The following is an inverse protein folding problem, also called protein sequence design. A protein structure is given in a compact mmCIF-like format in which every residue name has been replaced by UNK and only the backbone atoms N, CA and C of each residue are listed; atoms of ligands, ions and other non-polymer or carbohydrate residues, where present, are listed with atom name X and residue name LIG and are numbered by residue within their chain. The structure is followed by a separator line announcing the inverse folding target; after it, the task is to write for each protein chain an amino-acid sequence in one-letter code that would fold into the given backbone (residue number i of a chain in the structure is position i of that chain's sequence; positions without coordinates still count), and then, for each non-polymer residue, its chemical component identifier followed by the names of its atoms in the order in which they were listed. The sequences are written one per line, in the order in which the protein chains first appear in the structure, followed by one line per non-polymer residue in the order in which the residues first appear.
data_IF_919842577600
#
_entry.id   IF_919842577600
#
_cell.length_a   1.000
_cell.length_b   1.000
_cell.length_c   1.000
_cell.angle_alpha   90.00
_cell.angle_beta   90.00
_cell.angle_gamma   90.00
#
_symmetry.space_group_name_H-M   'P 1'
#
loop_
_entity.id
_entity.type
_entity.pdbx_description
1 polymer ?
#
# COMPACT_ATOMS: atom_id res chain seq x y z
N UNK A 1 6.24 16.82 -10.77
CA UNK A 1 5.04 16.44 -9.33
C UNK A 1 4.33 15.72 -9.21
N UNK A 2 4.05 15.04 -8.32
CA UNK A 2 3.28 13.82 -7.90
C UNK A 2 2.47 13.98 -8.35
N UNK A 3 1.33 12.83 -9.24
CA UNK A 3 -0.27 13.14 -9.25
C UNK A 3 -0.93 12.59 -8.30
N UNK A 4 -1.48 13.10 -7.76
CA UNK A 4 -2.61 12.82 -6.64
C UNK A 4 -3.97 12.41 -6.93
N UNK A 5 -4.59 13.75 -7.23
CA UNK A 5 -6.22 13.87 -7.44
C UNK A 5 -6.50 13.13 -9.11
N UNK A 6 -5.23 13.65 -9.61
CA UNK A 6 -5.98 12.76 -10.60
C UNK A 6 -5.69 10.94 -10.95
N UNK A 7 -5.15 10.56 -10.01
CA UNK A 7 -4.51 9.13 -10.26
C UNK A 7 -5.97 8.54 -9.28
N UNK A 8 -6.81 9.49 -8.26
CA UNK A 8 -8.01 9.07 -7.89
C UNK A 8 -9.52 9.43 -8.14
N UNK A 9 -8.85 10.03 -9.17
CA UNK A 9 -10.38 10.54 -10.20
C UNK A 9 -9.87 9.41 -11.23
N UNK A 10 -9.27 9.09 -11.83
CA UNK A 10 -8.65 7.93 -12.50
C UNK A 10 -9.45 6.62 -12.65
N UNK A 11 -9.21 6.13 -11.39
CA UNK A 11 -9.93 5.14 -10.70
C UNK A 11 -11.10 5.34 -10.37
N UNK A 12 -11.81 6.01 -9.45
CA UNK A 12 -13.33 6.53 -9.87
C UNK A 12 -14.15 6.18 -11.52
N UNK A 13 -13.23 7.06 -12.39
CA UNK A 13 -13.68 6.87 -13.71
C UNK A 13 -13.79 5.50 -14.27
N UNK A 14 -12.41 4.98 -14.04
CA UNK A 14 -12.11 3.06 -14.43
C UNK A 14 -13.73 2.35 -13.81
N UNK A 15 -13.45 2.59 -12.43
CA UNK A 15 -14.72 1.59 -11.62
C UNK A 15 -16.37 2.90 -12.33
N UNK A 16 -16.31 3.50 -12.35
CA UNK A 16 -17.94 3.96 -13.08
C UNK A 16 -18.27 3.14 -14.98
N UNK A 17 -17.09 3.28 -15.71
CA UNK A 17 -16.74 2.83 -16.64
C UNK A 17 -17.02 1.41 -16.65
N UNK A 18 -16.60 0.30 -16.01
CA UNK A 18 -16.62 -0.82 -15.13
C UNK A 18 -18.14 -1.26 -14.86
N UNK A 19 -18.74 -0.57 -14.18
CA UNK A 19 -20.32 -0.21 -13.92
C UNK A 19 -21.25 -0.60 -14.98
N UNK A 20 -21.01 0.72 -15.58
CA UNK A 20 -21.86 0.79 -17.17
C UNK A 20 -21.28 -0.32 -18.21
N UNK A 21 -20.27 -0.77 -18.09
CA UNK A 21 -20.16 -1.66 -18.70
C UNK A 21 -20.90 -3.53 -18.49
N UNK A 22 -21.18 -3.60 -16.96
CA UNK A 22 -21.73 -4.47 -16.36
C UNK A 22 -23.46 -4.50 -17.03
N UNK A 23 -23.64 -3.31 -16.80
CA UNK A 23 -25.28 -3.29 -16.85
C UNK A 23 -25.42 -3.12 -18.02
N UNK A 24 -24.58 -2.44 -19.10
CA UNK A 24 -24.92 -2.77 -21.14
C UNK A 24 -24.45 -4.47 -21.08
N UNK A 25 -24.23 -4.96 -20.80
CA UNK A 25 -23.79 -6.83 -21.15
C UNK A 25 -24.55 -7.54 -19.60
N UNK A 26 -25.98 -6.91 -18.84
CA UNK A 26 -26.52 -7.52 -18.54
C UNK A 26 -25.55 -8.30 -17.03
N UNK A 27 -24.76 -8.82 -16.51
CA UNK A 27 -24.06 -9.25 -16.13
C UNK A 27 -24.14 -8.58 -14.69
N UNK A 28 -24.13 -7.27 -14.54
CA UNK A 28 -24.70 -6.90 -12.98
C UNK A 28 -25.94 -6.28 -12.87
N UNK A 29 -26.50 -6.94 -11.56
CA UNK A 29 -27.90 -6.96 -10.81
C UNK A 29 -28.38 -5.49 -10.97
N UNK A 30 -29.29 -4.45 -11.40
CA UNK A 30 -29.73 -3.37 -11.16
C UNK A 30 -29.28 -3.00 -9.64
N UNK A 31 -29.86 -4.17 -8.80
CA UNK A 31 -29.43 -3.63 -6.93
C UNK A 31 -28.15 -3.21 -6.50
N UNK A 32 -27.50 -4.50 -7.17
CA UNK A 32 -26.14 -4.12 -6.81
C UNK A 32 -25.29 -3.07 -7.37
N UNK A 33 -26.10 -3.11 -8.65
CA UNK A 33 -25.37 -1.33 -9.32
C UNK A 33 -25.18 -0.33 -8.38
N UNK A 34 -26.68 -0.21 -7.87
CA UNK A 34 -27.40 0.59 -6.65
C UNK A 34 -26.71 0.79 -5.50
N UNK A 35 -25.85 0.28 -5.21
CA UNK A 35 -25.60 -0.31 -4.27
C UNK A 35 -24.03 0.72 -4.30
N UNK A 36 -23.00 -0.36 -5.18
CA UNK A 36 -21.63 -0.08 -5.98
C UNK A 36 -21.58 1.44 -5.82
N UNK A 37 -22.38 2.49 -6.65
CA UNK A 37 -23.13 4.21 -6.93
C UNK A 37 -22.94 4.32 -5.15
N UNK A 38 -23.96 3.65 -4.48
CA UNK A 38 -23.97 4.71 -3.09
C UNK A 38 -22.41 4.74 -2.58
N UNK A 39 -21.64 3.74 -2.38
CA UNK A 39 -20.55 3.71 -1.84
C UNK A 39 -19.28 4.35 -2.61
N UNK A 40 -19.74 4.77 -3.85
CA UNK A 40 -18.91 5.91 -4.62
C UNK A 40 -18.89 7.37 -4.27
N UNK A 41 -20.55 7.59 -3.53
CA UNK A 41 -20.67 8.83 -2.77
C UNK A 41 -20.54 8.73 -1.97
N UNK A 42 -19.78 7.60 -1.19
CA UNK A 42 -18.84 7.81 0.47
C UNK A 42 -17.45 8.60 -0.13
N UNK A 43 -16.84 8.21 -1.19
CA UNK A 43 -16.02 8.36 -1.20
C UNK A 43 -15.20 9.48 -0.93
N UNK A 44 -15.78 11.00 -0.90
CA UNK A 44 -15.21 12.48 -0.53
C UNK A 44 -15.38 12.39 1.21
N UNK A 45 -16.18 11.97 1.63
CA UNK A 45 -16.29 11.62 3.04
C UNK A 45 -15.57 10.98 3.92
N UNK A 46 -14.97 9.78 3.37
CA UNK A 46 -14.01 8.75 3.50
C UNK A 46 -12.46 9.93 3.28
N UNK A 47 -12.45 10.22 2.35
CA UNK A 47 -11.07 10.79 2.09
C UNK A 47 -10.91 12.10 3.15
N UNK A 48 -12.18 13.03 3.73
CA UNK A 48 -11.73 13.70 4.40
C UNK A 48 -11.41 13.42 5.95
N UNK A 49 -12.11 11.86 6.17
CA UNK A 49 -11.48 11.26 7.51
C UNK A 49 -10.09 10.93 7.31
N UNK A 50 -9.76 10.47 6.46
CA UNK A 50 -7.90 10.07 6.04
C UNK A 50 -7.28 11.71 6.08
N UNK A 51 -7.89 12.20 5.46
CA UNK A 51 -6.90 13.51 5.89
C UNK A 51 -6.89 14.34 6.74
N UNK A 52 -8.20 14.00 8.00
CA UNK A 52 -8.07 14.53 9.37
C UNK A 52 -6.79 13.66 9.90
N UNK A 53 -6.42 12.35 9.29
CA UNK A 53 -5.32 11.25 9.90
C UNK A 53 -3.58 12.07 10.06
N UNK A 54 -3.80 13.39 9.19
CA UNK A 54 -2.38 13.75 8.55
C UNK A 54 -1.47 13.92 10.48
N UNK A 55 -1.43 13.70 11.31
CA UNK A 55 -0.69 14.21 12.70
C UNK A 55 -0.14 12.38 12.84
N UNK A 56 -1.17 11.42 12.50
CA UNK A 56 -0.76 10.10 12.95
C UNK A 56 0.22 9.89 11.92
N UNK A 57 -0.24 10.00 10.32
CA UNK A 57 1.26 10.40 9.22
C UNK A 57 2.01 11.31 9.58
N UNK A 58 2.29 11.86 10.03
CA UNK A 58 3.61 12.75 10.06
C UNK A 58 4.54 12.24 11.27
N UNK A 59 4.02 11.36 12.53
CA UNK A 59 4.32 10.54 13.55
C UNK A 59 4.73 9.31 12.58
N UNK A 60 4.27 8.46 12.25
CA UNK A 60 4.60 7.10 11.44
C UNK A 60 5.78 7.57 10.27
N UNK A 61 5.68 8.76 9.66
CA UNK A 61 7.02 8.81 8.95
C UNK A 61 8.38 9.43 9.97
N UNK A 62 8.17 9.97 10.80
CA UNK A 62 9.22 10.15 11.52
C UNK A 62 9.42 8.57 12.06
N UNK A 63 8.92 7.62 12.58
CA UNK A 63 9.60 6.06 12.45
C UNK A 63 10.44 6.03 11.55
N UNK A 64 9.12 5.92 10.26
CA UNK A 64 10.10 5.19 9.26
C UNK A 64 11.28 6.18 8.52
N UNK A 65 11.36 7.51 8.90
CA UNK A 65 12.55 8.00 8.47
C UNK A 65 13.69 7.22 9.37
N UNK A 66 13.46 7.08 10.77
CA UNK A 66 15.00 6.45 11.80
C UNK A 66 15.08 5.70 10.82
N UNK A 67 13.87 4.49 10.54
CA UNK A 67 14.66 3.56 10.00
C UNK A 67 15.31 3.50 9.13
N UNK A 68 15.24 4.05 7.75
CA UNK A 68 15.84 4.60 6.60
C UNK A 68 17.15 4.91 7.59
N UNK A 69 17.15 5.99 7.44
CA UNK A 69 18.73 6.66 8.05
C UNK A 69 19.44 6.05 8.97
N UNK A 70 19.21 4.72 9.58
CA UNK A 70 20.33 3.76 10.05
C UNK A 70 20.50 3.09 9.28
N UNK A 71 19.76 2.22 8.33
CA UNK A 71 19.78 1.53 7.12
C UNK A 71 21.18 2.60 6.32
N UNK A 72 21.25 3.82 5.77
CA UNK A 72 21.46 4.65 5.25
C UNK A 72 23.06 4.25 5.81
N UNK A 73 23.33 4.89 6.86
CA UNK A 73 24.66 4.31 7.66
C UNK A 73 25.62 3.63 8.07
N UNK A 74 24.74 2.32 7.59
CA UNK A 74 25.20 1.01 7.68
C UNK A 74 25.41 0.74 6.22
N UNK A 75 24.98 1.05 5.32
CA UNK A 75 25.42 0.88 3.42
C UNK A 75 26.75 1.11 3.06
N UNK A 76 26.68 2.68 3.78
CA UNK A 76 27.95 3.57 3.78
C UNK A 76 29.18 3.32 3.79
N UNK A 77 28.87 2.04 5.20
CA UNK A 77 29.93 1.63 5.83
C UNK A 77 30.71 0.40 5.36
N UNK A 78 29.58 -0.36 4.57
CA UNK A 78 30.11 -1.64 4.15
C UNK A 78 30.17 -1.47 2.20
N UNK A 79 30.27 -0.66 1.46
CA UNK A 79 30.23 -0.57 0.21
C UNK A 79 29.43 -0.97 -0.68
N UNK A 80 28.30 -1.63 -0.25
CA UNK A 80 27.39 -2.90 -1.28
C UNK A 80 26.92 -1.76 -2.34
N UNK A 81 26.24 -2.55 -3.12
CA UNK A 81 25.48 -2.10 -4.22
C UNK A 81 24.25 -1.85 -3.71
N UNK A 82 23.50 -0.70 -4.13
CA UNK A 82 21.92 0.01 -3.66
C UNK A 82 21.12 -1.03 -4.16
N UNK A 83 20.34 -1.60 -2.70
CA UNK A 83 19.16 -2.05 -2.58
C UNK A 83 17.66 -1.13 -2.94
N UNK A 84 16.73 -1.72 -2.62
CA UNK A 84 15.55 -1.22 -2.26
C UNK A 84 15.22 -0.41 -1.60
N UNK A 85 15.57 0.27 -0.62
CA UNK A 85 15.08 1.17 0.68
C UNK A 85 13.89 0.49 1.64
N UNK A 86 13.06 0.27 0.41
CA UNK A 86 11.89 0.46 1.34
C UNK A 86 11.23 -0.76 0.37
N UNK A 87 10.53 -1.47 0.56
CA UNK A 87 9.21 -2.32 0.07
C UNK A 87 7.98 -1.87 0.33
N UNK A 88 6.65 -1.90 -0.49
CA UNK A 88 5.07 -1.55 -0.17
C UNK A 88 4.78 -2.68 -0.95
N UNK A 89 4.35 -3.19 -0.11
CA UNK A 89 3.54 -4.70 -0.35
C UNK A 89 1.99 -4.67 -0.19
N UNK A 90 1.33 -4.87 -1.43
CA UNK A 90 -0.36 -4.91 -1.35
C UNK A 90 -0.76 -6.61 -1.91
N UNK A 91 -1.74 -6.84 -2.12
CA UNK A 91 -1.91 -8.00 -2.82
C UNK A 91 -3.83 -7.68 -2.81
N UNK A 92 -4.27 -8.62 -4.59
CA UNK A 92 -5.27 -8.24 -5.47
C UNK A 92 -5.27 -7.04 -5.89
N UNK A 93 -6.30 -6.19 -5.36
CA UNK A 93 -6.55 -4.81 -6.01
C UNK A 93 -5.69 -3.91 -5.05
N UNK A 94 -5.17 -4.44 -4.09
CA UNK A 94 -4.08 -3.12 -3.26
C UNK A 94 -2.47 -3.31 -3.98
N UNK A 95 -2.31 -4.84 -4.39
CA UNK A 95 -0.80 -4.25 -5.48
C UNK A 95 -0.81 -3.17 -6.41
N UNK A 96 -2.03 -2.75 -7.36
CA UNK A 96 -1.87 -1.07 -7.96
C UNK A 96 -1.52 -0.18 -6.84
N UNK A 97 -2.14 0.08 -5.43
CA UNK A 97 -2.20 0.68 -4.59
C UNK A 97 -0.69 0.83 -4.46
N UNK A 98 0.03 -0.31 -3.73
CA UNK A 98 1.03 -0.75 -3.28
C UNK A 98 2.61 -0.37 -4.04
N UNK A 99 1.86 -0.05 -5.22
CA UNK A 99 3.01 0.14 -6.30
C UNK A 99 3.02 1.84 -6.77
N UNK A 100 1.39 2.73 -6.31
CA UNK A 100 1.14 3.86 -6.24
C UNK A 100 1.96 4.40 -5.35
N UNK A 101 2.00 3.99 -4.06
CA UNK A 101 2.88 4.40 -2.87
C UNK A 101 4.08 4.60 -2.95
N UNK A 102 4.98 2.98 -3.69
CA UNK A 102 6.00 2.92 -3.81
C UNK A 102 6.50 4.38 -4.69
N UNK A 103 6.07 4.65 -5.70
CA UNK A 103 6.69 5.51 -6.96
C UNK A 103 6.16 6.86 -6.21
N UNK A 104 5.08 7.23 -5.52
CA UNK A 104 4.89 8.35 -4.56
C UNK A 104 6.16 8.63 -3.33
N UNK A 105 6.98 7.74 -2.68
CA UNK A 105 7.67 7.80 -2.01
C UNK A 105 9.06 8.07 -2.73
N UNK A 106 9.16 7.46 -4.07
CA UNK A 106 10.53 7.64 -5.26
C UNK A 106 10.52 9.45 -5.38
N UNK A 107 9.25 9.85 -6.10
CA UNK A 107 9.18 11.40 -6.79
C UNK A 107 9.04 12.41 -5.82
N UNK A 108 8.78 11.75 -4.61
CA UNK A 108 9.06 13.35 -3.39
C UNK A 108 10.24 13.20 -2.75
N UNK A 109 10.85 12.37 -2.10
CA UNK A 109 11.80 11.70 -1.28
C UNK A 109 12.82 11.50 -1.98
N UNK A 110 13.16 10.64 -2.97
CA UNK A 110 14.09 10.11 -3.57
C UNK A 110 14.40 8.74 -2.85
N UNK A 111 13.96 8.69 -1.80
CA UNK A 111 14.11 6.88 -1.18
C UNK A 111 13.68 6.13 -2.03
N UNK A 112 14.71 5.29 -2.50
CA UNK A 112 14.30 3.88 -3.61
C UNK A 112 13.50 2.82 -2.84
N UNK A 113 11.91 3.27 -3.32
CA UNK A 113 10.74 2.28 -3.01
C UNK A 113 10.68 1.40 -4.19
N UNK A 114 10.12 -0.01 -3.59
CA UNK A 114 9.59 -0.57 -4.95
C UNK A 114 7.99 -1.33 -4.40
N UNK A 115 7.20 -1.52 -5.14
CA UNK A 115 5.99 -1.61 -4.73
C UNK A 115 5.89 -3.45 -5.34
N UNK A 116 5.37 -3.95 -4.47
CA UNK A 116 5.26 -5.94 -4.88
C UNK A 116 4.09 -6.59 -4.70
N UNK A 117 3.82 -6.90 -5.56
CA UNK A 117 2.71 -8.07 -5.07
C UNK A 117 3.29 -8.92 -4.38
N UNK A 118 1.94 -8.97 -2.59
CA UNK A 118 2.70 -9.86 -1.33
C UNK A 118 3.07 -11.55 -1.67
N UNK A 119 1.95 -11.56 -2.57
CA UNK A 119 2.39 -13.74 -2.83
C UNK A 119 3.38 -14.07 -3.64
N UNK A 120 3.83 -12.89 -4.38
CA UNK A 120 5.36 -13.28 -5.13
C UNK A 120 7.07 -13.02 -4.06
N UNK A 121 6.28 -12.82 -2.91
CA UNK A 121 7.67 -12.28 -1.72
C UNK A 121 8.75 -13.29 -2.19
N UNK A 122 8.31 -14.53 -1.96
CA UNK A 122 9.79 -15.41 -1.63
C UNK A 122 10.04 -15.86 -3.13
N UNK A 123 10.18 -15.33 -4.18
CA UNK A 123 10.39 -15.68 -5.23
C UNK A 123 11.99 -14.73 -5.70
N UNK A 124 12.24 -13.78 -4.82
CA UNK A 124 13.36 -12.94 -4.79
C UNK A 124 13.23 -11.41 -3.71
N UNK A 125 12.08 -10.90 -3.16
CA UNK A 125 11.98 -9.88 -2.80
C UNK A 125 12.31 -9.85 -0.98
N UNK A 126 12.26 -11.38 -0.81
CA UNK A 126 12.20 -11.91 0.59
C UNK A 126 13.79 -11.86 0.69
N UNK A 127 14.30 -11.83 0.16
CA UNK A 127 16.30 -11.92 0.22
C UNK A 127 16.55 -10.38 0.64
N UNK A 128 15.71 -9.70 0.32
CA UNK A 128 16.24 -7.78 0.70
C UNK A 128 15.63 -7.69 2.42
N UNK A 129 14.86 -8.59 2.98
CA UNK A 129 14.26 -7.92 3.94
C UNK A 129 15.83 -8.90 5.14
N UNK A 130 15.68 -7.22 5.67
CA UNK A 130 16.55 -7.37 7.12
C UNK A 130 15.66 -6.40 8.41
N UNK A 131 16.51 -6.19 9.42
CA UNK A 131 16.47 -5.56 10.88
C UNK A 131 16.13 -4.15 10.11
N UNK A 132 16.62 -3.56 9.12
CA UNK A 132 16.72 -2.32 8.62
C UNK A 132 16.17 -1.80 7.62
N UNK A 133 15.13 -2.95 6.86
CA UNK A 133 14.40 -2.74 5.73
C UNK A 133 13.03 -2.21 6.49
N UNK A 134 12.55 -0.96 6.22
CA UNK A 134 11.01 -1.05 6.09
C UNK A 134 10.31 -1.41 5.40
N UNK A 135 9.08 -1.78 5.64
CA UNK A 135 7.80 -2.57 4.65
C UNK A 135 6.59 -1.82 4.76
N UNK A 136 5.94 -1.48 3.68
CA UNK A 136 4.57 -0.59 3.73
C UNK A 136 3.90 -1.78 3.57
N UNK A 137 2.84 -2.33 4.20
CA UNK A 137 1.70 -3.18 4.01
C UNK A 137 0.46 -2.77 3.61
N UNK A 138 -0.44 -3.14 2.86
CA UNK A 138 -1.38 -2.56 3.04
C UNK A 138 -2.18 -3.70 3.36
N UNK A 139 -3.21 -4.22 4.13
CA UNK A 139 -3.37 -4.97 4.86
C UNK A 139 -5.07 -5.06 5.40
N UNK A 140 -6.12 -4.52 4.67
CA UNK A 140 -7.61 -4.80 4.68
C UNK A 140 -8.41 -5.83 4.57
N UNK A 141 -9.26 -5.75 5.80
CA UNK A 141 -10.27 -7.36 5.93
C UNK A 141 -11.04 -7.56 4.17
N UNK A 142 -10.30 -8.09 3.69
CA UNK A 142 -10.68 -8.61 2.36
C UNK A 142 -10.59 -9.88 2.54
N UNK A 143 -11.29 -10.49 1.22
CA UNK A 143 -11.02 -12.36 0.78
C UNK A 143 -9.29 -12.77 1.15
N UNK A 144 -8.59 -11.67 0.93
CA UNK A 144 -7.31 -12.26 0.98
C UNK A 144 -6.26 -11.95 2.37
N UNK A 145 -6.80 -11.57 2.95
CA UNK A 145 -6.39 -10.66 4.45
C UNK A 145 -5.67 -11.98 5.07
N UNK A 146 -6.20 -13.01 5.38
CA UNK A 146 -4.89 -14.25 5.91
C UNK A 146 -4.04 -14.28 5.24
N UNK A 147 -3.99 -14.60 4.10
CA UNK A 147 -2.64 -14.59 2.55
C UNK A 147 -2.08 -13.33 2.72
N UNK A 148 -2.80 -12.08 3.20
CA UNK A 148 -1.82 -10.87 3.28
C UNK A 148 -1.24 -10.33 5.01
N UNK A 149 -1.65 -10.85 6.22
CA UNK A 149 -1.23 -11.46 7.14
C UNK A 149 0.11 -12.29 7.50
N UNK A 150 -0.20 -13.44 6.52
CA UNK A 150 0.49 -14.56 6.44
C UNK A 150 1.91 -13.74 6.04
N UNK A 151 1.93 -13.13 5.31
CA UNK A 151 3.11 -12.57 4.32
C UNK A 151 3.93 -10.91 4.95
N UNK A 152 2.84 -10.37 6.14
CA UNK A 152 3.23 -9.78 7.07
C UNK A 152 4.32 -10.59 8.04
N UNK A 153 3.58 -11.71 8.70
CA UNK A 153 4.64 -12.51 9.81
C UNK A 153 5.65 -13.17 9.21
N UNK A 154 5.87 -13.18 7.73
CA UNK A 154 7.34 -13.58 7.04
C UNK A 154 8.01 -12.68 7.04
N UNK A 155 8.00 -11.32 6.53
CA UNK A 155 8.53 -9.87 7.29
C UNK A 155 9.20 -9.94 8.72
N UNK A 156 8.21 -9.89 9.22
CA UNK A 156 8.51 -9.96 11.11
C UNK A 156 9.50 -10.76 11.30
N UNK A 157 9.45 -11.89 10.95
CA UNK A 157 9.80 -13.61 11.16
C UNK A 157 11.59 -13.03 10.78
N UNK A 158 11.72 -11.96 9.74
CA UNK A 158 13.06 -11.53 9.63
C UNK A 158 13.31 -10.30 9.78
N UNK A 159 13.24 -10.18 11.30
CA UNK A 159 13.09 -8.92 11.55
C UNK A 159 12.80 -7.29 10.68
N UNK A 160 11.86 -7.93 9.88
CA UNK A 160 12.08 -6.25 9.09
C UNK A 160 10.60 -5.30 9.62
N UNK A 161 11.09 -4.18 9.53
CA UNK A 161 10.61 -3.45 10.07
C UNK A 161 8.69 -2.77 9.52
N UNK A 162 7.69 -3.40 9.84
CA UNK A 162 6.11 -3.18 9.01
C UNK A 162 5.92 -2.01 9.39
N UNK A 163 5.27 -1.07 8.45
CA UNK A 163 3.98 -0.47 8.68
C UNK A 163 3.40 -0.66 8.10
N UNK A 164 1.89 -0.81 8.64
CA UNK A 164 0.87 -1.51 8.13
C UNK A 164 -0.35 -0.59 7.95
N UNK A 165 -0.95 -0.22 6.51
CA UNK A 165 -2.22 -0.23 6.41
C UNK A 165 -3.19 -0.61 6.48
N UNK A 166 -4.02 -0.50 7.61
CA UNK A 166 -5.10 -1.78 8.33
C UNK A 166 -6.64 -1.50 8.07
N UNK A 167 -7.64 -1.93 8.16
CA UNK A 167 -9.20 -1.45 8.02
C UNK A 167 -8.87 -1.23 10.17
N UNK A 168 -9.84 -0.29 10.28
CA UNK A 168 -9.34 0.50 11.25
C UNK A 168 -10.50 -0.62 12.08
N UNK A 169 -10.45 -0.99 13.49
CA UNK A 169 -10.69 -1.58 14.39
C UNK A 169 -10.26 -3.13 14.08
N UNK A 170 -9.47 -3.32 13.35
CA UNK A 170 -8.63 -4.78 13.63
C UNK A 170 -7.18 -4.42 14.17
N UNK A 171 -6.99 -5.26 15.59
CA UNK A 171 -6.39 -5.19 16.32
C UNK A 171 -5.15 -6.40 16.38
N UNK A 172 -5.51 -7.30 15.19
CA UNK A 172 -4.63 -8.35 15.00
C UNK A 172 -3.38 -8.26 14.61
N UNK A 173 -3.07 -7.32 14.06
CA UNK A 173 -1.75 -6.72 13.20
C UNK A 173 -0.55 -6.20 14.02
#
# INVERSE_FOLDING_TARGET
MASTKAFTASLVDLYMLGLYLGQLRGTLDPERSAELVQDLARLPNLAGQVLAREGDCKELASHFLKVIHKREKRENSSGELRRADCLYLGRGINYPIALEGALKLKEISYIHAEGYPAGEMKHGPIALIDEDMPVVAIAVQDGVYDKMDSQIEQVKARHGRVFVVATEGDDSL
#
